data_IF_700318224463
#
_entry.id   IF_700318224463
#
_cell.length_a   1.000
_cell.length_b   1.000
_cell.length_c   1.000
_cell.angle_alpha   90.00
_cell.angle_beta   90.00
_cell.angle_gamma   90.00
#
_symmetry.space_group_name_H-M   'P 1'
#
loop_
_entity.id
_entity.type
_entity.pdbx_description
1 polymer ?
#
# COMPACT_ATOMS: atom_id res chain seq x y z
N UNK A 1 20.66 26.78 -9.81
CA UNK A 1 19.15 26.95 -10.48
C UNK A 1 18.22 26.02 -10.29
N UNK A 2 16.92 26.10 -9.18
CA UNK A 2 15.91 25.35 -8.46
C UNK A 2 15.48 24.26 -8.96
N UNK A 3 15.52 23.29 -8.62
CA UNK A 3 14.40 21.96 -8.65
C UNK A 3 13.01 22.37 -8.21
N UNK A 4 13.02 23.87 -8.91
CA UNK A 4 11.48 24.49 -8.10
C UNK A 4 10.02 23.45 -8.29
N UNK A 5 10.01 22.71 -9.48
CA UNK A 5 9.13 22.06 -9.47
C UNK A 5 8.52 20.83 -8.86
N UNK A 6 9.51 20.24 -8.39
CA UNK A 6 8.67 19.24 -7.25
C UNK A 6 7.98 19.96 -5.93
N UNK A 7 7.13 19.98 -5.99
CA UNK A 7 6.52 19.53 -4.35
C UNK A 7 7.05 18.97 -3.36
N UNK A 8 6.70 18.64 -2.40
CA UNK A 8 7.01 17.46 -1.27
C UNK A 8 6.04 16.68 -1.41
N UNK A 9 6.27 15.73 -0.95
CA UNK A 9 5.22 14.01 -0.96
C UNK A 9 3.98 15.03 0.35
N UNK A 10 3.57 13.75 0.68
CA UNK A 10 2.67 14.10 1.82
C UNK A 10 3.47 13.49 3.17
N UNK A 11 3.95 12.73 2.72
CA UNK A 11 4.68 12.42 3.83
C UNK A 11 5.97 13.16 4.40
N UNK A 12 6.52 13.86 3.59
CA UNK A 12 7.26 14.48 3.86
C UNK A 12 7.04 15.84 4.88
N UNK A 13 5.41 16.66 4.47
CA UNK A 13 4.77 17.05 4.78
C UNK A 13 4.68 16.72 6.54
N UNK A 14 3.99 15.79 6.36
CA UNK A 14 4.06 15.13 7.99
C UNK A 14 4.86 14.86 8.72
N UNK A 15 5.93 14.47 8.00
CA UNK A 15 7.41 14.25 8.85
C UNK A 15 7.59 15.75 9.24
N UNK A 16 7.61 16.84 8.78
CA UNK A 16 8.06 17.82 9.10
C UNK A 16 6.85 18.47 9.80
N UNK A 17 5.85 18.20 10.15
CA UNK A 17 5.10 18.89 11.12
C UNK A 17 5.17 17.81 12.22
N UNK A 18 6.07 16.70 12.26
CA UNK A 18 5.80 15.53 13.58
C UNK A 18 7.33 15.91 13.83
N UNK A 19 8.25 16.97 13.56
CA UNK A 19 9.70 17.12 13.79
C UNK A 19 10.05 16.15 13.72
N UNK A 20 10.39 15.27 12.85
CA UNK A 20 10.67 13.79 12.17
C UNK A 20 11.55 14.06 11.31
N UNK A 21 12.18 15.31 10.82
CA UNK A 21 13.47 15.54 9.37
C UNK A 21 14.38 15.40 9.81
N UNK A 22 15.23 14.99 8.39
CA UNK A 22 16.60 15.10 8.92
C UNK A 22 16.89 16.34 8.89
N UNK A 23 18.12 17.23 9.38
CA UNK A 23 18.30 18.63 8.88
C UNK A 23 18.07 19.03 7.55
N UNK A 24 18.69 17.90 6.60
CA UNK A 24 18.73 19.06 5.17
C UNK A 24 17.71 18.83 5.11
N UNK A 25 16.30 17.98 5.09
CA UNK A 25 15.34 17.91 4.65
C UNK A 25 14.17 19.04 5.40
N UNK A 26 14.77 19.42 6.81
CA UNK A 26 14.15 20.36 7.14
C UNK A 26 14.75 22.30 6.64
N UNK A 27 15.64 22.19 6.13
CA UNK A 27 16.49 23.39 5.69
C UNK A 27 15.84 23.82 4.06
N UNK A 28 15.47 22.61 3.29
CA UNK A 28 14.88 22.75 2.14
C UNK A 28 13.68 22.44 2.15
N UNK A 29 12.97 22.35 2.90
CA UNK A 29 11.50 22.28 3.20
C UNK A 29 10.93 24.11 4.00
N UNK A 30 11.93 24.73 4.82
CA UNK A 30 12.14 25.97 4.72
C UNK A 30 11.85 27.21 3.94
N UNK A 31 12.86 26.67 2.91
CA UNK A 31 13.19 27.37 1.61
C UNK A 31 12.23 27.33 0.43
N UNK A 32 11.54 26.07 0.89
CA UNK A 32 10.19 25.75 -0.26
C UNK A 32 9.00 26.50 0.30
N UNK A 33 9.10 26.02 1.59
CA UNK A 33 7.59 27.05 2.48
C UNK A 33 7.50 28.39 1.89
N UNK A 34 9.29 29.25 2.08
CA UNK A 34 8.97 30.79 2.06
C UNK A 34 8.77 30.49 0.46
N UNK A 35 8.88 30.09 -0.77
CA UNK A 35 8.14 30.37 -2.03
C UNK A 35 7.11 29.85 -2.83
N UNK A 36 6.53 28.78 -1.81
CA UNK A 36 5.19 27.99 -2.24
C UNK A 36 3.95 27.99 -1.69
N UNK A 37 3.46 29.02 -2.14
CA UNK A 37 1.80 29.15 -1.05
C UNK A 37 0.92 28.10 -1.32
N UNK A 38 1.00 26.94 -2.29
CA UNK A 38 0.42 26.23 -2.07
C UNK A 38 0.44 24.98 -1.19
N UNK A 39 2.16 24.71 -1.01
CA UNK A 39 2.30 23.96 0.11
C UNK A 39 2.33 24.17 1.40
N UNK A 40 2.12 25.64 1.54
CA UNK A 40 1.96 26.54 3.07
C UNK A 40 0.65 26.75 3.20
N UNK A 41 -0.43 26.28 2.10
CA UNK A 41 -1.41 26.14 2.43
C UNK A 41 -2.25 25.19 3.09
N UNK A 42 -1.26 23.96 2.37
CA UNK A 42 -1.73 22.71 2.83
C UNK A 42 -1.07 22.30 3.78
N UNK A 43 0.27 22.67 4.34
CA UNK A 43 0.73 22.70 5.81
C UNK A 43 -0.10 23.39 6.78
N UNK A 44 -0.94 24.48 6.85
CA UNK A 44 -1.82 25.09 7.83
C UNK A 44 -2.84 24.58 8.19
N UNK A 45 -3.87 23.62 6.61
CA UNK A 45 -4.79 22.91 6.81
C UNK A 45 -4.47 21.27 7.84
N UNK A 46 -3.45 21.04 7.54
CA UNK A 46 -2.63 19.94 7.81
C UNK A 46 -2.84 20.43 9.63
N UNK A 47 -2.00 21.12 9.98
CA UNK A 47 -1.93 21.71 11.56
C UNK A 47 -3.14 21.99 12.08
N UNK A 48 -4.11 22.11 11.42
CA UNK A 48 -5.21 22.77 11.70
C UNK A 48 -6.24 21.49 12.24
N UNK A 49 -6.29 20.22 11.50
CA UNK A 49 -6.33 19.20 11.51
C UNK A 49 -6.07 18.35 13.14
N UNK A 50 -4.61 18.74 13.05
CA UNK A 50 -3.77 18.12 14.35
C UNK A 50 -4.17 18.49 15.42
N UNK A 51 -4.25 20.34 15.65
CA UNK A 51 -5.16 20.89 16.71
C UNK A 51 -6.36 20.56 17.04
N UNK A 52 -7.22 20.35 16.15
CA UNK A 52 -8.61 19.81 16.12
C UNK A 52 -8.56 18.46 17.21
N UNK A 53 -7.86 17.74 16.19
CA UNK A 53 -7.70 16.35 17.05
C UNK A 53 -6.48 16.41 18.52
N UNK A 54 -6.42 17.17 18.63
CA UNK A 54 -5.61 17.44 20.01
C UNK A 54 -6.88 17.91 20.97
N UNK A 55 -7.45 18.29 20.68
CA UNK A 55 -8.81 18.98 21.86
C UNK A 55 -9.73 17.79 21.95
N UNK A 56 -9.82 16.71 21.44
CA UNK A 56 -10.54 15.32 21.65
C UNK A 56 -10.49 15.24 23.41
N UNK A 57 -11.58 14.59 23.45
CA UNK A 57 -11.52 14.25 25.17
C UNK A 57 -11.27 12.76 25.53
N UNK A 58 -9.72 12.55 26.49
CA UNK A 58 -9.35 11.44 26.07
C UNK A 58 -10.54 10.26 26.79
N UNK A 59 -11.06 9.60 26.19
CA UNK A 59 -11.81 8.49 26.55
C UNK A 59 -11.28 7.21 27.46
N UNK A 60 -11.67 7.78 28.86
CA UNK A 60 -10.56 6.12 29.20
C UNK A 60 -11.43 5.03 29.37
N UNK A 61 -10.85 4.23 29.05
CA UNK A 61 -11.65 2.57 29.09
C UNK A 61 -11.87 2.08 30.25
N UNK A 62 -12.91 1.55 30.31
CA UNK A 62 -13.60 1.03 31.61
C UNK A 62 -12.46 0.13 32.41
N UNK A 63 -12.25 0.39 33.68
CA UNK A 63 -11.41 -0.20 34.59
C UNK A 63 -10.56 -1.89 34.52
N UNK A 64 -11.82 -2.82 33.74
CA UNK A 64 -11.83 -3.91 33.47
C UNK A 64 -11.46 -4.40 31.75
N UNK A 65 -10.96 -3.18 31.43
CA UNK A 65 -11.00 -3.29 29.85
C UNK A 65 -9.20 -4.47 29.47
N UNK A 66 -8.48 -3.58 30.01
CA UNK A 66 -7.13 -4.86 30.53
C UNK A 66 -7.59 -6.24 30.51
N UNK A 67 -8.32 -6.31 31.56
CA UNK A 67 -8.56 -7.56 31.97
C UNK A 67 -9.68 -8.67 30.82
N UNK A 68 -10.16 -8.18 30.52
CA UNK A 68 -10.63 -8.26 29.38
C UNK A 68 -10.09 -8.63 27.84
N UNK A 69 -9.15 -7.49 27.05
CA UNK A 69 -8.29 -8.08 25.92
C UNK A 69 -7.43 -8.82 26.50
N UNK A 70 -6.92 -9.14 28.36
CA UNK A 70 -5.35 -9.98 28.46
C UNK A 70 -6.12 -11.38 27.94
N UNK A 71 -7.62 -11.60 28.45
CA UNK A 71 -8.45 -12.79 28.61
C UNK A 71 -8.63 -13.59 27.37
N UNK A 72 -9.22 -12.42 26.13
CA UNK A 72 -9.42 -12.58 24.49
C UNK A 72 -7.95 -13.13 23.93
N UNK A 73 -6.52 -12.06 24.59
CA UNK A 73 -5.39 -12.65 23.62
C UNK A 73 -5.07 -14.25 24.33
N UNK A 74 -4.80 -14.36 25.53
CA UNK A 74 -4.88 -15.74 26.13
C UNK A 74 -5.74 -16.86 25.58
N UNK A 75 -7.27 -16.04 25.77
CA UNK A 75 -8.25 -17.36 24.94
C UNK A 75 -7.88 -17.87 23.31
N UNK A 76 -7.27 -16.73 22.63
CA UNK A 76 -7.05 -17.09 21.28
C UNK A 76 -5.74 -17.50 20.99
N UNK A 77 -4.97 -17.23 21.68
CA UNK A 77 -3.73 -17.90 22.12
C UNK A 77 -3.79 -19.61 22.87
N UNK A 78 -4.28 -19.71 23.47
CA UNK A 78 -4.74 -20.88 24.05
C UNK A 78 -5.57 -22.06 22.92
N UNK A 79 -7.07 -21.38 21.82
CA UNK A 79 -7.18 -22.03 21.05
C UNK A 79 -6.89 -22.22 19.97
N UNK A 80 -5.39 -21.69 20.24
CA UNK A 80 -3.91 -22.51 19.37
C UNK A 80 -3.51 -23.22 19.77
N UNK A 81 -4.36 -24.84 19.87
CA UNK A 81 -3.52 -26.22 20.28
C UNK A 81 -2.21 -26.05 20.03
N UNK A 82 -1.04 -26.12 21.27
CA UNK A 82 0.05 -26.86 20.62
C UNK A 82 0.18 -27.72 19.56
N UNK A 83 0.80 -27.95 18.66
CA UNK A 83 0.69 -28.98 18.18
C UNK A 83 1.10 -30.43 19.09
N UNK A 84 0.14 -30.77 20.30
CA UNK A 84 0.37 -31.96 21.22
C UNK A 84 0.48 -32.87 20.17
N UNK A 85 1.60 -33.07 19.64
CA UNK A 85 2.14 -34.73 19.12
C UNK A 85 2.12 -36.14 19.86
N UNK A 86 0.29 -36.39 20.73
CA UNK A 86 0.04 -37.10 21.15
C UNK A 86 1.10 -38.75 20.61
N UNK A 87 1.33 -39.44 21.73
CA UNK A 87 2.31 -40.66 21.43
C UNK A 87 1.58 -41.64 20.64
N UNK A 88 2.22 -41.27 19.07
CA UNK A 88 1.84 -42.21 18.12
C UNK A 88 2.54 -43.37 18.25
N UNK A 89 2.02 -44.66 18.29
CA UNK A 89 3.08 -45.88 18.53
C UNK A 89 3.86 -45.55 17.14
N UNK A 90 4.97 -46.13 17.10
CA UNK A 90 6.22 -46.06 16.55
C UNK A 90 6.31 -46.81 15.50
N UNK A 91 5.44 -46.56 14.56
CA UNK A 91 5.53 -47.41 13.02
C UNK A 91 6.23 -46.09 12.43
N UNK A 92 7.62 -46.78 12.16
CA UNK A 92 8.50 -46.35 11.23
C UNK A 92 7.97 -45.55 10.08
N UNK A 93 8.23 -44.01 10.47
CA UNK A 93 8.18 -43.42 9.24
C UNK A 93 9.32 -42.62 8.82
N UNK A 94 9.58 -42.87 7.69
CA UNK A 94 10.73 -42.63 6.69
C UNK A 94 11.15 -41.25 6.42
N UNK A 95 11.71 -40.64 7.19
CA UNK A 95 12.52 -39.18 7.11
C UNK A 95 12.20 -38.49 5.74
N UNK A 96 11.25 -37.38 5.78
CA UNK A 96 11.01 -36.54 4.70
C UNK A 96 10.52 -35.30 5.16
N UNK A 97 10.93 -33.72 4.98
CA UNK A 97 10.24 -33.10 4.94
C UNK A 97 10.65 -32.29 6.02
N UNK A 98 12.07 -31.64 6.82
CA UNK A 98 12.52 -30.34 7.27
C UNK A 98 13.28 -29.56 6.58
N UNK A 99 14.14 -30.49 5.56
CA UNK A 99 14.83 -29.38 4.51
C UNK A 99 13.95 -28.76 3.74
N UNK A 100 12.40 -29.19 3.62
CA UNK A 100 11.81 -28.73 2.39
C UNK A 100 11.16 -27.67 2.89
N UNK A 101 10.96 -27.20 4.50
CA UNK A 101 9.90 -26.28 5.18
C UNK A 101 11.49 -24.69 5.32
N UNK A 102 12.72 -25.43 5.49
CA UNK A 102 13.84 -24.19 5.69
C UNK A 102 14.34 -23.89 3.69
N UNK A 103 13.67 -24.52 3.06
CA UNK A 103 13.97 -23.83 1.09
C UNK A 103 13.03 -23.09 1.49
N UNK A 104 11.48 -23.64 1.67
CA UNK A 104 10.64 -22.94 1.33
C UNK A 104 10.27 -21.59 2.25
N UNK A 105 11.04 -20.64 3.00
CA UNK A 105 11.31 -20.06 3.57
C UNK A 105 12.03 -19.10 3.11
N UNK A 106 13.35 -19.62 2.43
CA UNK A 106 14.15 -19.38 1.90
C UNK A 106 13.71 -18.39 0.14
N UNK A 107 12.88 -19.35 -0.32
CA UNK A 107 12.05 -19.13 -1.52
C UNK A 107 10.88 -18.02 -1.56
N UNK A 108 10.53 -18.02 -0.22
CA UNK A 108 9.31 -16.70 0.36
C UNK A 108 10.13 -15.01 0.48
N UNK A 109 11.11 -15.48 1.41
CA UNK A 109 12.08 -13.99 1.11
C UNK A 109 12.66 -13.67 -0.28
N UNK A 110 13.22 -14.54 -0.73
CA UNK A 110 13.45 -14.32 -2.56
C UNK A 110 12.65 -13.65 -3.25
N UNK A 111 10.97 -14.38 -3.43
CA UNK A 111 10.41 -13.75 -4.28
C UNK A 111 9.70 -12.31 -3.56
N UNK A 112 9.66 -12.06 -1.82
CA UNK A 112 9.94 -10.59 -1.79
C UNK A 112 10.60 -9.71 -2.06
N UNK A 113 12.13 -10.14 -1.77
CA UNK A 113 13.21 -8.95 -2.49
C UNK A 113 12.89 -8.56 -4.10
N UNK A 114 12.72 -10.07 -4.54
CA UNK A 114 12.22 -9.69 -5.94
C UNK A 114 11.51 -8.99 -6.62
N UNK A 115 10.15 -9.42 -5.77
CA UNK A 115 9.19 -8.13 -6.17
C UNK A 115 9.17 -6.37 -5.68
N UNK A 116 10.10 -6.20 -4.75
CA UNK A 116 10.73 -4.64 -4.51
C UNK A 116 11.50 -4.28 -5.58
N UNK A 117 12.07 -5.14 -5.89
CA UNK A 117 13.19 -5.00 -6.75
C UNK A 117 12.83 -4.72 -8.44
N UNK A 118 11.86 -5.76 -9.08
CA UNK A 118 10.80 -5.42 -10.09
C UNK A 118 9.92 -4.24 -10.12
N UNK A 119 9.26 -4.05 -8.94
CA UNK A 119 8.37 -2.84 -8.53
C UNK A 119 9.64 -1.28 -8.68
N UNK A 120 10.41 -1.40 -7.91
CA UNK A 120 11.22 -0.56 -8.08
C UNK A 120 11.82 -0.27 -9.58
N UNK A 121 12.19 -0.91 -10.36
CA UNK A 121 12.33 -0.82 -11.46
C UNK A 121 11.55 -0.20 -13.06
N UNK A 122 10.23 -1.36 -12.53
CA UNK A 122 9.00 -0.44 -13.08
C UNK A 122 9.13 1.08 -12.86
N UNK A 123 8.96 1.61 -11.78
CA UNK A 123 8.92 3.26 -11.39
C UNK A 123 9.87 4.16 -11.88
N UNK A 124 11.07 3.41 -12.83
CA UNK A 124 12.47 4.05 -13.66
C UNK A 124 11.70 4.28 -15.00
N UNK A 125 11.24 2.98 -14.64
CA UNK A 125 10.96 2.63 -16.68
C UNK A 125 9.96 3.18 -17.45
N UNK A 126 8.91 3.45 -16.11
CA UNK A 126 7.42 3.87 -16.48
C UNK A 126 7.57 5.45 -16.82
N UNK A 127 8.87 5.89 -15.53
CA UNK A 127 9.54 7.12 -15.86
C UNK A 127 9.97 7.88 -16.83
N UNK A 128 10.71 7.13 -17.32
CA UNK A 128 11.22 7.13 -19.03
C UNK A 128 10.02 7.22 -19.99
N UNK A 129 9.39 5.91 -20.12
CA UNK A 129 8.33 5.97 -21.19
C UNK A 129 7.22 6.89 -21.21
N UNK A 130 6.87 7.85 -20.35
CA UNK A 130 5.42 8.31 -19.83
C UNK A 130 5.59 9.06 -21.24
N UNK A 131 6.69 9.44 -21.82
CA UNK A 131 6.27 10.81 -22.84
C UNK A 131 5.87 9.40 -24.62
N UNK A 132 5.93 8.29 -24.22
CA UNK A 132 5.47 7.62 -25.57
C UNK A 132 4.51 7.04 -25.32
N UNK A 133 3.55 6.16 -24.42
CA UNK A 133 2.79 5.72 -24.08
C UNK A 133 1.45 6.30 -24.66
N UNK A 134 1.59 8.03 -24.35
CA UNK A 134 0.24 8.57 -24.89
C UNK A 134 -0.29 8.03 -25.98
N UNK A 135 0.48 8.37 -26.87
CA UNK A 135 0.23 8.36 -28.35
C UNK A 135 -0.62 6.78 -28.98
N UNK A 136 0.25 5.67 -28.28
CA UNK A 136 -0.45 4.57 -29.20
C UNK A 136 -1.40 3.80 -28.14
N UNK A 137 -1.40 4.06 -27.15
CA UNK A 137 -2.19 3.99 -26.33
C UNK A 137 -4.10 3.95 -26.59
N UNK A 138 -4.00 5.23 -26.88
CA UNK A 138 -5.62 5.72 -27.22
C UNK A 138 -5.86 5.16 -28.40
N UNK A 139 -4.68 5.11 -29.49
CA UNK A 139 -4.83 4.45 -30.76
C UNK A 139 -5.75 3.35 -30.51
N UNK A 140 -5.17 2.40 -29.94
CA UNK A 140 -5.80 1.27 -29.83
C UNK A 140 -6.63 0.77 -28.86
N UNK A 141 -7.10 2.22 -27.82
CA UNK A 141 -8.28 1.92 -26.78
C UNK A 141 -9.52 2.60 -27.69
N UNK A 142 -9.20 3.23 -28.70
CA UNK A 142 -10.28 4.19 -29.65
C UNK A 142 -10.85 3.15 -30.98
N UNK A 143 -9.78 2.46 -30.84
CA UNK A 143 -10.02 0.85 -31.71
C UNK A 143 -10.60 0.30 -31.35
N UNK A 144 -10.50 -0.36 -29.98
CA UNK A 144 -11.33 -1.44 -29.36
C UNK A 144 -12.49 -0.86 -28.96
N UNK A 145 -13.04 0.86 -28.49
CA UNK A 145 -14.11 0.83 -27.79
C UNK A 145 -14.84 1.34 -29.82
N UNK A 146 -14.59 0.86 -30.53
CA UNK A 146 -15.29 1.64 -31.83
C UNK A 146 -15.73 -0.20 -32.31
N UNK A 147 -15.09 -0.87 -32.14
CA UNK A 147 -15.39 -2.52 -32.79
C UNK A 147 -16.60 -2.86 -31.09
N UNK A 148 -16.60 -2.79 -30.29
CA UNK A 148 -17.51 -3.33 -28.89
C UNK A 148 -19.23 -2.22 -29.30
N UNK A 149 -18.84 -0.98 -29.96
CA UNK A 149 -20.16 -0.56 -30.13
C UNK A 149 -20.99 -0.90 -31.56
N UNK A 150 -19.89 -1.56 -32.51
CA UNK A 150 -20.40 -1.86 -34.12
C UNK A 150 -20.99 -3.62 -33.63
N UNK A 151 -20.61 -3.88 -32.80
CA UNK A 151 -20.72 -5.33 -31.88
C UNK A 151 -22.36 -5.50 -31.21
N UNK A 152 -22.63 -4.39 -30.77
CA UNK A 152 -23.95 -4.02 -29.88
C UNK A 152 -24.65 -3.63 -30.53
N UNK A 153 -24.72 -3.08 -31.54
CA UNK A 153 -25.55 -2.26 -32.92
C UNK A 153 -25.89 -3.27 -33.77
N UNK A 154 -25.08 -4.47 -33.86
CA UNK A 154 -25.32 -5.38 -34.82
C UNK A 154 -26.65 -6.61 -34.12
N UNK A 155 -25.94 -6.68 -32.41
CA UNK A 155 -27.09 -7.44 -31.62
C UNK A 155 -28.11 -6.65 -31.55
N UNK A 156 -28.35 -5.34 -31.63
CA UNK A 156 -30.17 -4.80 -31.32
C UNK A 156 -30.33 -5.07 -32.39
N UNK A 157 -30.12 -5.32 -33.91
CA UNK A 157 -30.79 -5.28 -35.08
C UNK A 157 -31.28 -6.59 -35.27
N UNK A 158 -30.64 -7.68 -34.47
CA UNK A 158 -30.37 -9.07 -34.52
C UNK A 158 -31.71 -9.28 -33.45
N UNK A 159 -31.92 -8.72 -32.39
CA UNK A 159 -32.83 -8.60 -31.71
C UNK A 159 -34.21 -7.89 -32.56
N UNK A 160 -34.32 -6.99 -33.13
CA UNK A 160 -35.30 -6.32 -33.84
C UNK A 160 -35.67 -7.18 -34.88
N UNK A 161 -35.07 -8.10 -35.46
CA UNK A 161 -35.63 -8.71 -36.51
C UNK A 161 -36.04 -9.82 -36.30
N UNK A 162 -35.88 -10.45 -34.64
CA UNK A 162 -36.73 -11.42 -33.83
C UNK A 162 -37.89 -11.72 -33.03
N UNK A 163 -38.39 -10.09 -33.18
CA UNK A 163 -39.83 -10.02 -32.48
C UNK A 163 -40.82 -9.14 -33.68
#
# INVERSE_FOLDING_TARGET
>A
MSNRKKHPSQEMLTSYLNNSCTVLELQWMDSHLACCAACLEKLELERTINELLGILPILQPADDFTDRVMHSISSAAAGMEPIQSSPATSTEHKGYSTWKVEIMHGMIAFAGTYMIFASGTLHRIVSQWAGQFSFSVQETVIKSMTISSKLLAHLSSLLSYLS
#
